data_IF_284178464622
#
_entry.id   IF_284178464622
#
_cell.length_a   1.000
_cell.length_b   1.000
_cell.length_c   1.000
_cell.angle_alpha   90.00
_cell.angle_beta   90.00
_cell.angle_gamma   90.00
#
_symmetry.space_group_name_H-M   'P 1'
#
loop_
_entity.id
_entity.type
_entity.pdbx_description
1 polymer ?
#
# COMPACT_ATOMS: atom_id res chain seq x y z
N UNK A 1 -20.68 3.87 -5.24
CA UNK A 1 -19.98 5.33 -5.08
C UNK A 1 -20.22 6.13 -3.80
N UNK A 2 -21.63 5.83 -3.28
CA UNK A 2 -22.30 6.77 -2.53
C UNK A 2 -21.72 6.44 -1.11
N UNK A 3 -20.95 4.84 -0.80
CA UNK A 3 -20.05 4.48 0.22
C UNK A 3 -19.00 5.49 0.22
N UNK A 4 -18.02 5.45 -1.06
CA UNK A 4 -16.64 6.26 -0.43
C UNK A 4 -16.94 8.04 -0.71
N UNK A 5 -18.48 8.00 -1.52
CA UNK A 5 -19.08 9.93 -0.63
C UNK A 5 -19.11 10.20 0.58
N UNK A 6 -20.25 9.50 0.87
CA UNK A 6 -20.64 9.54 2.31
C UNK A 6 -19.18 9.55 3.78
N UNK A 7 -18.36 8.42 3.14
CA UNK A 7 -17.16 8.50 4.01
C UNK A 7 -16.48 9.69 3.90
N UNK A 8 -16.06 10.54 2.69
CA UNK A 8 -15.41 12.13 2.47
C UNK A 8 -16.33 12.97 3.15
N UNK A 9 -18.08 12.57 2.80
CA UNK A 9 -18.64 14.03 4.03
C UNK A 9 -18.25 13.98 5.37
N UNK A 10 -18.26 12.57 6.09
CA UNK A 10 -18.14 12.12 7.36
C UNK A 10 -16.90 12.69 7.77
N UNK A 11 -15.63 12.40 7.42
CA UNK A 11 -14.56 13.52 7.07
C UNK A 11 -14.74 14.75 6.95
N UNK A 12 -15.75 15.12 6.50
CA UNK A 12 -14.98 16.89 5.80
C UNK A 12 -16.31 17.20 7.23
N UNK A 13 -17.67 16.97 7.14
CA UNK A 13 -18.57 17.51 7.92
C UNK A 13 -18.23 16.88 9.98
N UNK A 14 -17.57 16.04 10.34
CA UNK A 14 -16.84 16.13 11.84
C UNK A 14 -15.75 15.19 11.93
N UNK A 15 -14.78 15.54 10.85
CA UNK A 15 -13.42 15.93 11.19
C UNK A 15 -12.33 16.35 11.97
N UNK A 16 -11.66 16.36 12.50
CA UNK A 16 -10.29 17.46 13.12
C UNK A 16 -9.59 18.26 12.18
N UNK A 17 -9.20 19.10 12.20
CA UNK A 17 -7.80 19.50 11.52
C UNK A 17 -6.43 19.56 12.37
N UNK A 18 -5.78 18.88 12.04
CA UNK A 18 -4.58 18.26 12.77
C UNK A 18 -3.32 18.58 11.69
N UNK A 19 -1.96 19.41 12.32
CA UNK A 19 -0.60 19.40 11.25
C UNK A 19 -0.48 17.84 11.16
N UNK A 20 0.56 17.95 9.66
CA UNK A 20 0.87 16.64 9.02
C UNK A 20 2.26 17.03 9.01
N UNK A 21 2.85 15.77 8.81
CA UNK A 21 4.28 15.50 8.48
C UNK A 21 5.04 16.11 7.38
N UNK A 22 3.66 16.65 6.14
CA UNK A 22 4.17 16.76 4.84
C UNK A 22 4.04 18.28 4.76
N UNK A 23 3.70 19.23 6.46
CA UNK A 23 3.80 19.96 6.12
C UNK A 23 2.52 20.94 5.74
N UNK A 24 1.37 20.12 5.03
CA UNK A 24 -0.07 20.26 4.54
C UNK A 24 -0.83 20.01 6.34
N UNK A 25 -2.23 21.13 6.73
CA UNK A 25 -2.45 20.32 7.70
C UNK A 25 -3.77 19.54 6.99
N UNK A 26 -4.24 18.50 7.97
CA UNK A 26 -5.07 17.48 7.12
C UNK A 26 -6.54 17.52 8.21
N UNK A 27 -7.82 17.43 7.21
CA UNK A 27 -8.75 17.15 8.13
C UNK A 27 -9.23 15.76 8.49
N UNK A 28 -9.17 15.28 9.73
CA UNK A 28 -9.14 13.81 9.66
C UNK A 28 -9.82 13.01 11.01
N UNK A 29 -10.44 12.25 10.18
CA UNK A 29 -11.63 11.35 11.01
C UNK A 29 -10.70 10.04 11.73
N UNK A 30 -11.03 9.48 12.76
CA UNK A 30 -10.10 8.20 13.51
C UNK A 30 -11.73 7.11 13.71
N UNK A 31 -11.11 5.93 12.63
CA UNK A 31 -11.42 4.37 12.47
C UNK A 31 -13.05 4.69 11.54
N UNK A 32 -13.16 5.47 10.86
CA UNK A 32 -14.26 5.56 9.49
C UNK A 32 -14.02 4.21 8.69
N UNK A 33 -15.16 3.11 8.85
CA UNK A 33 -14.95 2.19 8.42
C UNK A 33 -16.22 1.85 6.58
N UNK A 34 -16.28 1.81 5.68
CA UNK A 34 -17.16 1.19 4.73
C UNK A 34 -16.86 -0.04 4.40
N UNK A 35 -17.82 -0.48 3.09
CA UNK A 35 -18.19 -1.73 2.42
C UNK A 35 -18.58 -1.88 0.98
N UNK A 36 -17.86 -3.14 0.14
CA UNK A 36 -18.53 -2.51 -0.92
C UNK A 36 -18.57 -4.10 -1.56
N UNK A 37 -19.13 -4.63 -2.45
CA UNK A 37 -19.93 -5.80 -2.20
C UNK A 37 -19.47 -6.17 -3.81
N UNK A 38 -17.98 -6.99 -3.61
CA UNK A 38 -17.45 -7.06 -4.98
C UNK A 38 -18.24 -8.48 -5.99
N UNK A 39 -19.67 -9.09 -6.01
CA UNK A 39 -20.08 -9.69 -6.58
C UNK A 39 -21.01 -8.84 -7.59
N UNK A 40 -21.46 -8.06 -6.76
CA UNK A 40 -22.26 -6.27 -7.61
C UNK A 40 -21.66 -5.85 -8.71
N UNK A 41 -19.93 -5.94 -8.72
CA UNK A 41 -18.96 -5.59 -9.53
C UNK A 41 -17.64 -4.78 -8.89
N UNK A 42 -16.97 -4.36 -10.11
CA UNK A 42 -15.63 -3.87 -9.37
C UNK A 42 -15.48 -2.33 -8.64
N UNK A 43 -15.39 -2.33 -7.41
CA UNK A 43 -15.10 -0.47 -6.69
C UNK A 43 -14.29 0.14 -7.14
N UNK A 44 -14.17 0.57 -8.85
CA UNK A 44 -13.19 1.43 -9.16
C UNK A 44 -13.95 3.07 -9.15
N UNK A 45 -13.48 3.68 -8.78
CA UNK A 45 -14.56 5.36 -8.30
C UNK A 45 -14.43 5.91 -10.06
N UNK A 46 -16.00 6.43 -9.84
CA UNK A 46 -16.43 7.10 -11.51
C UNK A 46 -16.69 8.16 -11.30
N UNK A 47 -16.45 9.37 -9.79
CA UNK A 47 -16.42 10.43 -9.75
C UNK A 47 -15.50 11.49 -10.57
N UNK A 48 -14.32 10.14 -10.99
CA UNK A 48 -13.07 10.90 -11.22
C UNK A 48 -12.38 9.98 -12.19
N UNK A 49 -11.48 10.07 -12.75
CA UNK A 49 -10.77 9.07 -13.39
C UNK A 49 -9.77 8.75 -13.04
N UNK A 50 -9.63 7.27 -12.54
CA UNK A 50 -8.48 6.63 -11.97
C UNK A 50 -7.59 5.97 -12.66
N UNK A 51 -6.13 6.19 -12.46
CA UNK A 51 -5.28 5.54 -12.77
C UNK A 51 -5.27 4.34 -12.98
N UNK A 52 -5.64 3.40 -12.86
CA UNK A 52 -5.77 1.93 -12.54
C UNK A 52 -4.54 1.08 -13.44
N UNK A 53 -3.95 1.44 -14.63
CA UNK A 53 -3.22 0.74 -15.08
C UNK A 53 -1.81 0.77 -14.08
N UNK A 54 -1.49 2.21 -13.75
CA UNK A 54 -0.65 2.04 -12.59
C UNK A 54 -0.67 1.30 -11.51
N UNK A 55 -2.10 1.70 -10.39
CA UNK A 55 -2.56 0.32 -9.53
C UNK A 55 -2.30 -1.24 -10.15
N UNK A 56 -2.63 -1.84 -11.28
CA UNK A 56 -2.33 -2.78 -11.65
C UNK A 56 -0.65 -3.46 -11.48
N UNK A 57 -0.22 -2.93 -12.65
CA UNK A 57 1.30 -2.56 -12.48
C UNK A 57 1.82 -2.54 -10.78
N UNK A 58 1.75 -1.75 -10.10
CA UNK A 58 1.97 -1.89 -8.74
C UNK A 58 1.65 -3.04 -7.72
N UNK A 59 0.34 -3.72 -8.09
CA UNK A 59 0.23 -4.69 -7.52
C UNK A 59 1.08 -5.87 -7.99
N UNK A 60 1.03 -6.33 -9.61
CA UNK A 60 2.40 -7.22 -10.14
C UNK A 60 3.67 -6.92 -9.69
N UNK A 61 3.85 -5.56 -9.62
CA UNK A 61 4.98 -5.64 -8.95
C UNK A 61 5.37 -5.94 -7.20
N UNK A 62 4.59 -6.15 -5.94
CA UNK A 62 4.07 -6.62 -5.08
C UNK A 62 4.35 -7.65 -4.97
N UNK A 63 3.51 -8.61 -6.23
CA UNK A 63 3.31 -9.83 -6.11
C UNK A 63 4.60 -10.76 -6.61
N UNK A 64 5.98 -9.92 -7.33
CA UNK A 64 6.81 -10.10 -7.55
C UNK A 64 8.05 -9.99 -6.60
N UNK A 65 7.58 -9.44 -5.57
CA UNK A 65 8.84 -9.35 -4.36
C UNK A 65 9.85 -8.52 -4.95
N UNK A 66 10.02 -7.70 -5.80
CA UNK A 66 10.70 -6.55 -6.16
C UNK A 66 10.66 -5.71 -5.20
N UNK A 67 11.96 -4.75 -4.63
CA UNK A 67 11.85 -4.43 -4.37
C UNK A 67 13.05 -2.54 -4.49
N UNK A 68 13.33 -2.99 -5.81
CA UNK A 68 14.12 -2.35 -6.99
C UNK A 68 12.92 -1.71 -7.74
N UNK A 69 12.69 -0.21 -8.39
CA UNK A 69 11.53 0.03 -8.97
C UNK A 69 11.84 0.45 -10.10
N UNK A 70 12.89 -0.16 -10.47
CA UNK A 70 13.99 -0.42 -12.34
C UNK A 70 12.46 -0.72 -12.94
N UNK A 71 11.57 -1.85 -12.66
CA UNK A 71 10.43 -2.30 -13.13
C UNK A 71 9.04 -1.96 -13.64
N UNK A 72 8.93 -0.89 -12.36
CA UNK A 72 7.48 -0.45 -11.90
C UNK A 72 7.92 1.10 -12.69
N UNK A 73 8.98 1.89 -12.73
CA UNK A 73 9.53 2.97 -13.63
C UNK A 73 8.89 3.25 -15.12
N UNK A 74 8.87 1.84 -15.51
CA UNK A 74 8.80 1.60 -17.10
C UNK A 74 7.21 1.79 -17.44
N UNK A 75 6.50 1.95 -15.98
CA UNK A 75 4.84 1.69 -16.21
C UNK A 75 4.57 3.06 -15.31
N UNK A 76 5.29 3.25 -14.29
CA UNK A 76 4.70 4.26 -13.55
C UNK A 76 5.59 4.96 -12.69
N UNK A 77 5.60 6.51 -12.18
CA UNK A 77 6.10 7.32 -11.22
C UNK A 77 5.95 7.12 -9.89
N UNK A 78 4.69 6.32 -9.94
CA UNK A 78 3.83 6.90 -8.08
C UNK A 78 5.06 6.61 -6.94
N UNK A 79 5.88 5.83 -7.43
CA UNK A 79 7.46 5.47 -6.21
C UNK A 79 8.53 6.37 -5.98
N UNK A 80 8.67 6.80 -6.84
CA UNK A 80 10.08 7.50 -7.53
C UNK A 80 10.31 8.62 -6.04
N UNK A 81 9.60 9.26 -5.56
CA UNK A 81 9.69 9.85 -4.49
C UNK A 81 10.16 8.87 -3.21
N UNK A 82 9.91 8.28 -3.20
CA UNK A 82 10.31 7.58 -1.81
C UNK A 82 11.89 6.70 -2.26
N UNK A 83 12.23 6.35 -3.80
CA UNK A 83 13.19 5.74 -3.79
C UNK A 83 14.74 6.50 -3.92
N UNK A 84 15.54 5.37 -3.53
CA UNK A 84 16.77 5.72 -2.91
C UNK A 84 17.70 6.51 -4.43
N UNK A 85 18.80 6.90 -4.10
CA UNK A 85 19.16 7.35 -5.18
C UNK A 85 19.91 6.14 -6.38
N UNK A 86 19.83 5.15 -5.68
CA UNK A 86 20.25 3.59 -6.78
C UNK A 86 18.74 2.94 -7.54
N UNK A 87 17.83 3.92 -6.81
CA UNK A 87 16.68 3.05 -6.98
C UNK A 87 15.74 1.99 -6.18
N UNK A 88 16.20 1.63 -5.09
CA UNK A 88 15.95 1.20 -4.10
C UNK A 88 14.86 1.36 -3.18
N UNK A 89 14.20 0.20 -2.77
CA UNK A 89 13.07 0.85 -1.64
C UNK A 89 13.09 -0.50 -1.12
N UNK A 90 13.57 -0.17 0.09
CA UNK A 90 13.73 -0.95 1.55
C UNK A 90 12.23 -1.54 2.07
N UNK A 91 11.85 -0.29 2.15
CA UNK A 91 10.02 -0.30 2.34
C UNK A 91 8.97 -0.72 1.24
N UNK A 92 9.61 -1.26 0.12
CA UNK A 92 8.51 -1.94 -0.90
C UNK A 92 7.48 -3.19 -0.14
N UNK A 93 6.42 -3.03 0.00
CA UNK A 93 5.61 -3.99 0.43
C UNK A 93 5.65 -5.36 0.02
N UNK A 94 6.02 -5.68 -1.23
CA UNK A 94 6.11 -6.79 -2.00
C UNK A 94 7.37 -7.92 -1.63
N UNK A 95 8.46 -6.97 -1.11
CA UNK A 95 9.63 -7.39 -0.59
C UNK A 95 8.87 -8.11 0.71
N UNK A 96 8.19 -7.67 1.63
CA UNK A 96 7.65 -8.02 3.06
C UNK A 96 6.47 -9.34 2.78
N UNK A 97 6.11 -9.15 1.79
CA UNK A 97 4.94 -10.15 0.65
C UNK A 97 5.38 -11.75 0.61
N UNK A 98 6.76 -11.59 0.27
CA UNK A 98 7.24 -12.56 -0.44
C UNK A 98 8.53 -13.27 0.65
N UNK A 99 9.18 -12.12 1.19
CA UNK A 99 10.48 -12.55 1.88
C UNK A 99 10.76 -11.74 3.92
N UNK A 100 9.53 -12.30 4.30
CA UNK A 100 8.96 -11.67 5.52
C UNK A 100 10.05 -12.40 6.23
N UNK A 101 10.81 -10.99 7.10
CA UNK A 101 11.21 -11.74 7.87
C UNK A 101 10.84 -12.54 9.55
N UNK A 102 11.02 -13.67 9.56
CA UNK A 102 10.63 -14.31 10.73
C UNK A 102 11.42 -14.89 11.33
N UNK A 103 12.17 -14.72 12.68
CA UNK A 103 12.67 -14.99 13.67
C UNK A 103 12.70 -16.20 14.36
N UNK A 104 13.81 -17.28 13.93
CA UNK A 104 13.78 -18.83 14.70
C UNK A 104 14.82 -19.03 15.26
N UNK A 105 14.49 -19.63 15.91
CA UNK A 105 15.29 -20.81 16.79
C UNK A 105 15.86 -21.69 16.72
N UNK A 106 17.33 -22.23 16.51
CA UNK A 106 17.69 -23.63 16.40
C UNK A 106 17.65 -24.02 17.56
N UNK A 107 18.09 -25.78 17.04
CA UNK A 107 18.08 -26.82 18.52
C UNK A 107 19.02 -26.17 19.41
N UNK A 108 20.26 -25.33 19.16
CA UNK A 108 21.11 -24.97 19.94
C UNK A 108 21.00 -24.18 21.02
N UNK A 109 19.13 -23.11 20.47
CA UNK A 109 18.88 -22.30 21.28
C UNK A 109 19.45 -20.60 20.28
N UNK A 110 20.50 -20.57 19.22
CA UNK A 110 20.80 -19.51 18.73
C UNK A 110 19.62 -18.57 17.68
N UNK A 111 19.49 -17.69 17.66
CA UNK A 111 18.23 -16.78 16.61
C UNK A 111 18.85 -16.88 15.11
N UNK A 112 18.07 -16.88 14.71
CA UNK A 112 18.57 -16.69 12.84
C UNK A 112 17.32 -16.17 12.23
N UNK A 113 17.23 -15.24 11.11
CA UNK A 113 15.82 -14.73 10.65
C UNK A 113 15.60 -15.74 8.89
N UNK A 114 14.55 -16.51 9.30
CA UNK A 114 14.15 -17.17 8.09
C UNK A 114 13.63 -16.41 7.37
N UNK A 115 13.09 -16.33 5.82
CA UNK A 115 12.55 -15.64 5.13
C UNK A 115 11.20 -16.02 5.02
N UNK A 116 9.68 -15.64 5.03
CA UNK A 116 8.18 -16.29 4.74
C UNK A 116 8.30 -16.12 3.67
N UNK A 117 7.37 -16.49 2.52
CA UNK A 117 6.71 -16.22 1.22
C UNK A 117 5.53 -16.43 2.23
N UNK A 118 4.06 -15.23 2.52
CA UNK A 118 3.21 -15.15 2.85
C UNK A 118 2.25 -15.10 1.76
N UNK A 119 2.80 -15.39 0.58
CA UNK A 119 1.56 -15.57 -0.60
C UNK A 119 1.62 -16.69 -1.30
N UNK A 120 2.40 -17.83 -0.71
CA UNK A 120 2.64 -18.85 -1.06
C UNK A 120 2.49 -20.46 0.14
N UNK A 121 2.13 -19.53 1.33
CA UNK A 121 1.52 -20.29 2.75
C UNK A 121 0.12 -20.26 2.72
#
# INVERSE_FOLDING_TARGET
MKEYLDLVRLVLDHGTRKPSRTGIDTIAYFGAHYRVDLAAGFPLLTTKEVNYAACLRELLWYLSGEDHIRNLRQHTKIWDAWADAAGNLDTAYGRYWRRFPHPERDAAGHWHVREVDQIQY
#
